data_IF_840973298084
#
_entry.id   IF_840973298084
#
_cell.length_a   1.000
_cell.length_b   1.000
_cell.length_c   1.000
_cell.angle_alpha   90.00
_cell.angle_beta   90.00
_cell.angle_gamma   90.00
#
_symmetry.space_group_name_H-M   'P 1'
#
loop_
_entity.id
_entity.type
_entity.pdbx_description
1 polymer ?
#
# COMPACT_ATOMS: atom_id res chain seq x y z
N UNK A 1 46.09 -28.59 4.24
CA UNK A 1 44.93 -27.95 3.39
C UNK A 1 43.99 -26.91 3.72
N UNK A 2 44.44 -25.57 3.11
CA UNK A 2 43.77 -24.60 3.53
C UNK A 2 42.19 -24.93 2.92
N UNK A 3 41.05 -24.22 3.74
CA UNK A 3 40.04 -24.21 2.80
C UNK A 3 40.02 -22.33 3.24
N UNK A 4 39.05 -21.75 2.48
CA UNK A 4 38.20 -20.76 2.57
C UNK A 4 37.04 -20.54 1.94
N UNK A 5 36.16 -19.49 2.41
CA UNK A 5 34.94 -19.18 2.11
C UNK A 5 34.51 -18.27 1.85
N UNK A 6 33.98 -18.21 0.43
CA UNK A 6 33.51 -16.44 0.50
C UNK A 6 31.69 -16.45 0.37
N UNK A 7 31.11 -15.32 0.42
CA UNK A 7 29.55 -15.47 0.93
C UNK A 7 29.39 -14.44 -0.25
N UNK A 8 28.08 -14.85 -1.43
CA UNK A 8 27.87 -14.24 -2.26
C UNK A 8 25.97 -13.80 -1.83
N UNK A 9 25.44 -12.70 -2.54
CA UNK A 9 23.99 -12.46 -2.52
C UNK A 9 24.02 -12.84 -3.95
N UNK A 10 22.92 -13.82 -3.71
CA UNK A 10 22.76 -14.55 -5.45
C UNK A 10 21.34 -13.44 -5.68
N UNK A 11 20.62 -12.63 -6.54
CA UNK A 11 19.28 -12.66 -7.05
C UNK A 11 18.61 -13.76 -7.63
N UNK A 12 17.74 -14.45 -7.00
CA UNK A 12 17.27 -15.97 -7.52
C UNK A 12 15.98 -15.66 -8.91
N UNK A 13 15.10 -14.66 -8.90
CA UNK A 13 14.43 -14.16 -9.84
C UNK A 13 14.64 -13.04 -10.11
N UNK A 14 14.30 -12.55 -10.99
CA UNK A 14 14.64 -10.81 -11.92
C UNK A 14 13.48 -9.75 -11.02
N UNK A 15 13.84 -8.82 -11.16
CA UNK A 15 13.25 -7.97 -10.66
C UNK A 15 11.90 -7.60 -11.03
N UNK A 16 10.59 -7.34 -10.81
CA UNK A 16 9.42 -6.83 -11.05
C UNK A 16 8.49 -5.15 -10.41
N UNK A 17 8.58 -4.07 -11.81
CA UNK A 17 7.76 -3.32 -11.78
C UNK A 17 6.61 -3.39 -10.70
N UNK A 18 6.10 -2.81 -9.54
CA UNK A 18 5.17 -3.11 -8.83
C UNK A 18 4.45 -1.75 -9.30
N UNK A 19 4.76 -0.96 -9.76
CA UNK A 19 3.87 0.37 -10.04
C UNK A 19 2.67 0.35 -10.83
N UNK A 20 2.29 -0.64 -11.23
CA UNK A 20 1.01 -0.96 -11.82
C UNK A 20 -0.16 -0.46 -11.05
N UNK A 21 0.33 -1.19 -9.38
CA UNK A 21 -0.59 -1.49 -8.52
C UNK A 21 -0.36 -0.27 -7.45
N UNK A 22 -0.08 0.81 -7.94
CA UNK A 22 -0.46 2.42 -7.50
C UNK A 22 -1.24 2.64 -8.24
N UNK A 23 -1.16 2.85 -9.11
CA UNK A 23 -2.95 2.73 -10.27
C UNK A 23 -4.12 1.97 -9.69
N UNK A 24 -3.66 1.10 -9.46
CA UNK A 24 -5.30 0.47 -8.76
C UNK A 24 -5.05 0.24 -7.73
N UNK A 25 -4.54 0.92 -6.84
CA UNK A 25 -4.90 1.33 -5.73
C UNK A 25 -5.71 2.39 -5.72
N UNK A 26 -4.82 3.42 -6.09
CA UNK A 26 -5.66 4.71 -6.55
C UNK A 26 -7.27 5.00 -6.63
N UNK A 27 -7.34 4.56 -8.10
CA UNK A 27 -8.62 4.09 -8.48
C UNK A 27 -9.75 3.57 -7.44
N UNK A 28 -8.81 2.56 -6.78
CA UNK A 28 -10.37 1.67 -5.61
C UNK A 28 -10.48 3.11 -4.31
N UNK A 29 -9.49 3.99 -4.25
CA UNK A 29 -9.18 5.22 -3.35
C UNK A 29 -11.07 5.81 -3.99
N UNK A 30 -10.25 6.65 -5.42
CA UNK A 30 -11.41 7.25 -6.10
C UNK A 30 -12.83 6.53 -6.01
N UNK A 31 -12.92 5.29 -6.29
CA UNK A 31 -14.30 4.68 -6.25
C UNK A 31 -14.57 4.97 -4.81
N UNK A 32 -13.99 4.44 -3.81
CA UNK A 32 -14.51 5.11 -2.38
C UNK A 32 -15.52 6.19 -2.00
N UNK A 33 -14.52 6.94 -2.65
CA UNK A 33 -14.82 8.55 -2.71
C UNK A 33 -15.91 8.83 -3.32
N UNK A 34 -16.23 8.71 -4.42
CA UNK A 34 -17.32 8.13 -5.31
C UNK A 34 -18.87 7.95 -4.36
N UNK A 35 -19.01 7.01 -4.21
CA UNK A 35 -19.98 6.23 -3.80
C UNK A 35 -20.12 7.31 -2.41
N UNK A 36 -18.91 7.39 -1.54
CA UNK A 36 -19.05 8.40 -0.32
C UNK A 36 -19.84 9.62 -0.24
N UNK A 37 -19.37 10.78 -1.50
CA UNK A 37 -20.00 11.74 -2.27
C UNK A 37 -21.03 11.28 -2.35
N UNK A 38 -21.61 10.33 -3.25
CA UNK A 38 -23.29 9.32 -3.47
C UNK A 38 -24.36 9.62 -2.27
N UNK A 39 -23.61 8.95 -1.87
CA UNK A 39 -24.12 8.86 0.18
C UNK A 39 -24.72 9.71 0.93
N UNK A 40 -23.59 10.78 1.06
CA UNK A 40 -23.79 12.23 1.63
C UNK A 40 -24.85 12.78 0.89
N UNK A 41 -24.75 13.16 -0.86
CA UNK A 41 -25.97 13.51 -1.12
C UNK A 41 -26.68 13.14 -1.27
N UNK A 42 -27.15 11.68 -1.13
CA UNK A 42 -28.50 10.88 -0.39
C UNK A 42 -28.94 11.36 0.95
N UNK A 43 -27.93 11.76 1.72
CA UNK A 43 -28.58 11.90 3.31
C UNK A 43 -29.01 13.18 3.32
N UNK A 44 -28.03 14.22 2.69
CA UNK A 44 -28.34 15.40 2.88
C UNK A 44 -30.02 16.04 2.16
N UNK A 45 -30.08 15.27 1.16
CA UNK A 45 -31.45 15.16 0.62
C UNK A 45 -32.64 14.90 1.11
N UNK A 46 -32.17 13.76 1.97
CA UNK A 46 -33.33 13.41 3.24
C UNK A 46 -33.51 14.16 4.15
N UNK A 47 -32.88 14.76 4.96
CA UNK A 47 -32.35 16.08 6.05
C UNK A 47 -33.00 17.20 5.38
N UNK A 48 -33.22 17.80 4.04
CA UNK A 48 -33.35 19.25 3.09
C UNK A 48 -34.63 18.71 2.56
N UNK A 49 -34.85 17.84 2.05
CA UNK A 49 -36.13 17.81 1.12
C UNK A 49 -37.11 17.58 1.61
N UNK A 50 -37.05 17.08 3.06
CA UNK A 50 -38.46 16.91 3.51
C UNK A 50 -39.11 18.31 4.07
N UNK A 51 -38.49 19.29 4.13
CA UNK A 51 -38.45 20.98 5.06
C UNK A 51 -38.25 20.55 6.69
N UNK A 52 -37.68 19.83 6.78
CA UNK A 52 -37.66 18.73 8.31
C UNK A 52 -37.13 20.24 8.91
N UNK A 53 -37.76 20.52 10.28
CA UNK A 53 -37.21 21.46 11.13
C UNK A 53 -37.08 21.10 11.66
N UNK A 54 -36.27 21.77 13.10
CA UNK A 54 -35.99 21.14 14.35
C UNK A 54 -34.77 20.85 15.25
N UNK A 55 -34.33 20.71 16.56
CA UNK A 55 -33.10 20.55 16.89
C UNK A 55 -32.21 19.42 16.46
N UNK A 56 -33.03 18.52 16.52
CA UNK A 56 -32.55 17.08 15.81
C UNK A 56 -31.94 16.68 14.08
N UNK A 57 -32.55 17.81 13.55
CA UNK A 57 -32.21 17.46 11.72
C UNK A 57 -30.84 18.58 11.97
N UNK A 58 -30.83 19.94 12.86
CA UNK A 58 -29.87 20.57 13.01
C UNK A 58 -28.76 19.42 13.07
N UNK A 59 -28.94 18.45 14.18
CA UNK A 59 -27.82 17.91 15.29
C UNK A 59 -27.10 16.57 13.81
N UNK A 60 -28.61 16.12 13.38
CA UNK A 60 -27.91 15.07 11.94
C UNK A 60 -27.18 16.23 10.82
N UNK A 61 -27.30 17.22 10.52
CA UNK A 61 -26.61 17.65 9.35
C UNK A 61 -25.25 17.78 10.26
N UNK A 62 -25.03 18.29 11.25
CA UNK A 62 -23.52 18.19 11.87
C UNK A 62 -23.50 16.94 11.94
N UNK A 63 -23.71 16.16 12.22
CA UNK A 63 -22.75 14.77 12.57
C UNK A 63 -22.96 14.29 10.75
N UNK A 64 -23.92 14.82 9.68
CA UNK A 64 -23.26 14.12 8.72
C UNK A 64 -22.45 14.93 7.96
N UNK A 65 -21.97 16.50 8.37
CA UNK A 65 -20.96 17.27 7.96
C UNK A 65 -19.62 16.79 8.17
N UNK A 66 -19.87 16.64 9.41
CA UNK A 66 -18.48 15.99 10.31
C UNK A 66 -18.12 14.77 9.96
N UNK A 67 -18.86 13.40 9.74
CA UNK A 67 -18.61 12.09 9.07
C UNK A 67 -18.04 12.41 7.57
N UNK A 68 -18.73 13.25 6.96
CA UNK A 68 -18.33 13.49 4.85
C UNK A 68 -16.94 14.24 5.10
N UNK A 69 -16.17 14.81 6.03
CA UNK A 69 -15.28 15.71 6.10
C UNK A 69 -13.98 14.96 6.71
N UNK A 70 -14.47 14.19 7.49
CA UNK A 70 -13.32 12.96 8.16
C UNK A 70 -13.40 12.15 7.67
N UNK A 71 -14.55 11.09 6.70
CA UNK A 71 -14.00 10.25 5.49
C UNK A 71 -13.26 10.79 4.26
N UNK A 72 -13.33 11.67 3.65
CA UNK A 72 -12.73 12.66 2.68
C UNK A 72 -11.20 12.70 3.51
N UNK A 73 -11.15 13.05 4.62
CA UNK A 73 -9.43 13.40 4.91
C UNK A 73 -8.91 11.66 5.48
N UNK A 74 -9.89 10.43 5.31
CA UNK A 74 -9.90 9.00 5.23
C UNK A 74 -8.69 9.11 3.99
N UNK A 75 -9.38 9.58 3.07
CA UNK A 75 -9.38 8.93 1.68
C UNK A 75 -8.19 9.91 0.85
N UNK A 76 -8.31 11.21 1.55
CA UNK A 76 -6.69 11.80 1.45
C UNK A 76 -5.51 11.06 1.63
N UNK A 77 -5.57 10.89 2.86
CA UNK A 77 -4.53 9.99 3.56
C UNK A 77 -3.69 8.73 3.08
N UNK A 78 -4.66 8.05 2.62
CA UNK A 78 -4.86 7.01 1.70
C UNK A 78 -4.00 7.11 0.39
N UNK A 79 -4.49 7.79 -0.13
CA UNK A 79 -3.66 8.58 -1.66
C UNK A 79 -2.77 8.51 -1.33
N UNK A 80 -2.17 9.73 -0.19
CA UNK A 80 -0.43 9.77 0.07
C UNK A 80 0.03 8.69 0.56
N UNK A 81 -0.73 7.69 1.34
CA UNK A 81 0.09 6.29 1.69
C UNK A 81 0.34 5.04 0.44
N UNK A 82 -0.25 5.46 -0.48
CA UNK A 82 -0.01 4.19 -1.60
C UNK A 82 1.43 3.94 -2.20
N UNK A 83 2.40 5.35 -1.96
CA UNK A 83 3.51 5.10 -2.78
C UNK A 83 4.50 4.76 -1.75
N UNK A 84 4.26 5.01 -0.56
CA UNK A 84 4.91 3.88 0.54
C UNK A 84 4.86 2.60 0.40
N UNK A 85 3.28 1.93 0.62
CA UNK A 85 3.00 0.73 0.07
C UNK A 85 3.73 0.26 -0.71
N UNK A 86 3.62 0.91 -1.72
CA UNK A 86 4.01 0.36 -2.70
C UNK A 86 5.91 -0.02 -3.08
N UNK A 87 6.42 1.08 -2.20
CA UNK A 87 7.69 0.81 -1.93
C UNK A 87 7.91 -0.22 -1.18
N UNK A 88 7.17 -0.18 -0.04
CA UNK A 88 7.79 -1.01 1.08
C UNK A 88 7.59 -2.57 0.58
N UNK A 89 6.36 -2.83 -0.05
CA UNK A 89 5.46 -3.90 -0.75
C UNK A 89 6.91 -4.51 -2.07
N UNK A 90 7.82 -3.69 -2.94
CA UNK A 90 8.91 -4.04 -3.83
C UNK A 90 9.78 -4.21 -2.82
N UNK A 91 10.21 -3.83 -1.91
CA UNK A 91 11.47 -3.88 -1.21
C UNK A 91 11.67 -5.33 -0.14
N UNK A 92 10.64 -5.95 0.15
CA UNK A 92 10.32 -6.84 0.92
C UNK A 92 10.19 -8.14 -0.48
N UNK A 93 9.68 -8.01 -1.43
CA UNK A 93 9.96 -8.79 -2.33
C UNK A 93 11.26 -9.14 -3.07
N UNK A 94 12.17 -7.86 -3.17
CA UNK A 94 13.41 -7.74 -3.81
C UNK A 94 13.93 -9.13 -2.14
N UNK A 95 14.16 -8.34 -1.30
CA UNK A 95 14.47 -9.43 0.10
C UNK A 95 14.41 -10.61 -0.08
N UNK A 96 13.04 -10.80 -0.24
CA UNK A 96 12.44 -12.49 -0.84
C UNK A 96 13.41 -13.08 -1.67
N UNK A 97 13.78 -12.76 -2.81
CA UNK A 97 13.99 -12.81 -3.87
C UNK A 97 15.79 -12.73 -3.94
N UNK A 98 16.52 -12.82 -3.01
CA UNK A 98 17.91 -12.87 -2.32
C UNK A 98 17.98 -13.59 -1.76
N UNK A 99 19.06 -14.86 -1.78
CA UNK A 99 19.36 -15.71 -1.27
C UNK A 99 21.25 -15.36 -0.77
N UNK A 100 21.37 -15.85 0.20
CA UNK A 100 23.04 -15.76 0.59
C UNK A 100 23.42 -17.15 0.31
N UNK A 101 24.60 -17.30 -0.66
CA UNK A 101 25.61 -18.37 -1.16
C UNK A 101 26.71 -18.02 -0.76
N UNK A 102 26.93 -19.08 -0.14
CA UNK A 102 28.68 -19.74 0.33
C UNK A 102 29.13 -20.50 -0.35
N UNK A 103 29.97 -19.95 -0.77
CA UNK A 103 31.46 -20.93 -1.85
C UNK A 103 32.41 -21.29 -0.79
N UNK A 104 32.73 -22.39 -0.79
CA UNK A 104 33.99 -22.94 -0.35
C UNK A 104 35.04 -23.14 -1.17
N UNK A 105 36.20 -23.28 -1.36
CA UNK A 105 37.25 -23.34 -2.23
C UNK A 105 38.02 -23.95 -1.11
N UNK A 106 38.46 -25.74 -1.74
CA UNK A 106 39.39 -26.78 -0.89
C UNK A 106 40.77 -26.27 -1.88
N UNK A 107 41.67 -26.07 -1.21
CA UNK A 107 43.26 -25.81 -2.10
C UNK A 107 43.76 -27.75 -2.13
N UNK A 108 43.38 -28.12 -3.67
CA UNK A 108 44.13 -29.54 -3.67
C UNK A 108 45.38 -29.39 -3.77
N UNK A 109 46.68 -30.07 -3.12
CA UNK A 109 47.47 -30.17 -3.60
C UNK A 109 47.72 -30.50 -4.71
N UNK A 110 48.25 -30.06 -5.68
CA UNK A 110 48.52 -30.49 -6.73
C UNK A 110 49.73 -31.30 -6.44
N UNK A 111 49.77 -32.88 -6.61
CA UNK A 111 51.13 -34.30 -7.17
C UNK A 111 51.26 -33.57 -8.39
N UNK A 112 52.40 -32.79 -8.49
CA UNK A 112 53.26 -32.68 -9.28
C UNK A 112 54.46 -33.14 -9.22
N UNK A 113 54.72 -34.88 -9.09
CA UNK A 113 55.79 -35.75 -9.53
C UNK A 113 56.83 -35.51 -10.35
#
# INVERSE_FOLDING_TARGET
>A
MSEFTIQESIELIPEEDFSHKKSVLKRKVEEILGEDQTFYKLANNVLVGEDQKGKVIDAMKDVTTKRSSRDTGISERALEKIPTIISNFSNQVADMKTQRATITFKEIASLYE
#
